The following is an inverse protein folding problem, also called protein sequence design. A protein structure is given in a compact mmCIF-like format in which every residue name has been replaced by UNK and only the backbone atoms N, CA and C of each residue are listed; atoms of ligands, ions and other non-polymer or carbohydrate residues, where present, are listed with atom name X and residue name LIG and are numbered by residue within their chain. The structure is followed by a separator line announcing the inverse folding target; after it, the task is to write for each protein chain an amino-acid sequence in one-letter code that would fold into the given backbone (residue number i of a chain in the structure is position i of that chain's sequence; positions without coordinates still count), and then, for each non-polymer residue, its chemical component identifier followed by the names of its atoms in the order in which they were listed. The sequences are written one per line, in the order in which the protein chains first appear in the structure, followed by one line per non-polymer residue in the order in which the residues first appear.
data_IF_000248829624
#
_entry.id   IF_000248829624
#
_cell.length_a   1.000
_cell.length_b   1.000
_cell.length_c   1.000
_cell.angle_alpha   90.00
_cell.angle_beta   90.00
_cell.angle_gamma   90.00
#
_symmetry.space_group_name_H-M   'P 1'
#
loop_
_entity.id
_entity.type
_entity.pdbx_description
1 polymer ?
#
# COMPACT_ATOMS: atom_id res chain seq x y z
N UNK A 1 -2.57 7.72 4.97
CA UNK A 1 -2.66 8.44 5.32
C UNK A 1 -3.12 8.85 6.50
N UNK A 2 -4.44 8.94 6.93
CA UNK A 2 -4.71 9.26 8.39
C UNK A 2 -4.24 8.36 9.74
N UNK A 3 -3.80 7.47 9.50
CA UNK A 3 -2.84 6.50 10.77
C UNK A 3 -1.33 7.52 10.79
N UNK A 4 -0.88 7.67 9.90
CA UNK A 4 0.41 8.62 9.96
C UNK A 4 0.20 10.35 10.41
N UNK A 5 -0.92 11.02 9.53
CA UNK A 5 -0.70 12.10 9.87
C UNK A 5 -1.40 12.94 10.97
N UNK A 6 -3.35 12.08 11.47
CA UNK A 6 -3.84 12.40 12.26
C UNK A 6 -2.98 11.91 13.77
N UNK A 7 -2.91 10.32 13.74
CA UNK A 7 -2.41 9.87 15.01
C UNK A 7 -1.52 9.22 15.15
N UNK A 8 -0.37 10.18 14.34
CA UNK A 8 1.05 10.10 14.31
C UNK A 8 1.64 8.91 15.04
N UNK A 9 1.06 7.87 14.49
CA UNK A 9 1.78 6.66 14.58
C UNK A 9 2.87 6.62 13.13
N UNK A 10 3.90 5.83 13.16
CA UNK A 10 4.94 5.39 12.48
C UNK A 10 4.04 4.37 11.27
N UNK A 11 4.26 4.90 9.93
CA UNK A 11 3.33 3.74 9.03
C UNK A 11 4.82 3.61 7.84
N UNK A 12 4.65 2.28 7.18
CA UNK A 12 5.55 1.93 6.08
C UNK A 12 4.44 1.83 5.24
N UNK A 13 4.58 2.38 3.87
CA UNK A 13 4.00 2.18 3.01
C UNK A 13 5.31 1.75 1.25
N UNK A 14 4.78 0.19 1.12
CA UNK A 14 5.53 0.11 -0.11
C UNK A 14 4.69 -0.24 -1.63
N UNK A 15 4.60 0.69 -1.99
CA UNK A 15 3.92 0.74 -3.30
C UNK A 15 4.50 0.36 -4.54
N UNK A 16 4.51 -0.86 -5.12
CA UNK A 16 4.67 -1.17 -6.10
C UNK A 16 4.25 -1.11 -7.52
N UNK A 17 3.23 -0.14 -7.29
CA UNK A 17 2.60 0.05 -8.81
C UNK A 17 2.93 1.55 -9.21
N UNK A 18 2.41 2.41 -7.87
CA UNK A 18 3.03 4.00 -8.08
C UNK A 18 4.12 4.69 -7.44
N UNK A 19 4.55 5.38 -8.32
CA UNK A 19 6.07 6.02 -7.36
C UNK A 19 5.86 7.15 -6.10
N UNK A 20 6.91 7.35 -5.69
CA UNK A 20 6.50 8.01 -4.78
C UNK A 20 5.90 9.50 -5.22
N UNK A 21 6.36 10.32 -5.97
CA UNK A 21 5.98 11.56 -6.38
C UNK A 21 4.64 11.35 -6.60
N UNK A 22 3.73 10.17 -7.12
CA UNK A 22 2.31 10.46 -7.17
C UNK A 22 1.55 9.75 -6.33
N UNK A 23 2.16 9.11 -5.05
CA UNK A 23 1.44 9.11 -3.86
C UNK A 23 1.76 10.48 -3.27
N UNK A 24 3.16 11.26 -3.46
CA UNK A 24 2.77 12.20 -2.22
C UNK A 24 1.59 13.50 -3.22
N UNK A 25 1.56 13.46 -4.13
CA UNK A 25 0.51 14.41 -5.29
C UNK A 25 -0.87 14.24 -4.37
N UNK A 26 -1.47 12.60 -5.05
CA UNK A 26 -2.49 12.17 -4.16
C UNK A 26 -2.55 12.72 -3.16
N UNK A 27 -1.90 12.11 -2.12
CA UNK A 27 -1.55 12.64 -0.38
C UNK A 27 -1.96 14.15 -0.46
N UNK A 28 -1.21 15.01 -0.77
CA UNK A 28 -1.15 16.83 -1.27
C UNK A 28 -2.75 17.12 -1.15
N UNK A 29 -3.41 16.30 -2.53
CA UNK A 29 -4.31 16.95 -3.13
C UNK A 29 -5.86 16.58 -1.84
N UNK A 30 -5.41 15.36 -1.24
CA UNK A 30 -6.64 14.83 -0.22
C UNK A 30 -6.41 15.48 0.99
N UNK A 31 -4.98 16.06 1.38
CA UNK A 31 -4.75 16.88 2.78
C UNK A 31 -5.44 18.37 2.32
N UNK A 32 -5.09 18.71 1.38
CA UNK A 32 -5.46 20.18 1.31
C UNK A 32 -6.53 20.49 0.42
N UNK A 33 -7.41 19.10 -0.06
CA UNK A 33 -8.72 19.22 -0.50
C UNK A 33 -8.65 19.93 -1.54
N UNK A 34 -7.75 19.71 -2.13
CA UNK A 34 -7.22 20.88 -3.53
C UNK A 34 -7.14 19.11 -4.74
N UNK A 35 -8.37 19.80 -5.90
CA UNK A 35 -7.99 18.79 -7.19
C UNK A 35 -6.41 18.92 -7.77
N UNK A 36 -6.55 17.38 -7.87
CA UNK A 36 -4.63 17.13 -8.29
C UNK A 36 -4.78 17.62 -9.37
N UNK A 37 -5.41 18.21 -10.33
CA UNK A 37 -5.18 18.69 -11.81
C UNK A 37 -4.32 20.33 -11.93
N UNK A 38 -5.23 21.14 -10.73
CA UNK A 38 -4.91 22.40 -9.94
C UNK A 38 -3.19 22.12 -9.37
N UNK A 39 -3.18 21.19 -8.94
CA UNK A 39 -1.72 21.18 -8.02
C UNK A 39 -0.75 20.97 -9.60
N UNK A 40 -1.19 19.89 -9.99
CA UNK A 40 -0.40 19.72 -10.93
C UNK A 40 -0.19 20.73 -12.06
N UNK A 41 -1.21 21.68 -12.56
CA UNK A 41 -1.05 22.80 -13.58
C UNK A 41 -0.57 23.81 -12.78
N UNK A 42 -0.52 24.27 -11.92
CA UNK A 42 -0.18 25.41 -10.69
C UNK A 42 -1.01 25.88 -10.60
N UNK A 43 -2.28 26.08 -11.12
CA UNK A 43 -3.35 26.95 -11.51
C UNK A 43 -3.98 26.88 -9.57
N UNK A 44 -3.53 27.32 -8.75
CA UNK A 44 -4.06 27.74 -8.02
C UNK A 44 -4.53 29.20 -7.63
N UNK A 45 -6.15 29.02 -6.99
CA UNK A 45 -6.18 30.67 -6.39
C UNK A 45 -4.98 31.39 -5.08
N UNK A 46 -5.46 32.39 -5.15
CA UNK A 46 -4.24 32.87 -3.76
C UNK A 46 -5.08 32.12 -2.36
N UNK A 47 -5.90 32.01 -1.77
CA UNK A 47 -6.60 31.02 -0.83
C UNK A 47 -6.14 29.86 -0.68
N UNK A 48 -6.00 28.80 -2.16
CA UNK A 48 -5.63 27.71 -2.47
C UNK A 48 -4.01 27.37 -2.26
N UNK A 49 -3.25 28.53 -2.16
CA UNK A 49 -2.05 28.88 -1.80
C UNK A 49 -1.76 28.49 -0.12
N UNK A 50 -2.36 29.84 -0.11
CA UNK A 50 -2.23 29.66 1.76
C UNK A 50 -3.08 28.52 2.57
N UNK A 51 -4.27 27.88 2.22
CA UNK A 51 -4.47 26.32 2.00
C UNK A 51 -3.71 25.53 2.44
N UNK A 52 -2.81 25.34 1.18
CA UNK A 52 -1.64 24.40 0.92
C UNK A 52 -0.83 24.18 1.73
N UNK A 53 0.29 25.33 1.97
CA UNK A 53 0.83 25.92 2.62
C UNK A 53 0.88 25.68 4.61
N UNK A 54 -1.01 26.11 4.50
CA UNK A 54 -1.43 25.78 6.30
C UNK A 54 -1.01 24.44 6.28
N UNK A 55 -1.76 23.52 5.59
CA UNK A 55 -2.28 21.93 5.47
C UNK A 55 -1.13 20.80 5.15
N UNK A 56 0.42 21.26 4.29
CA UNK A 56 0.78 21.07 3.79
C UNK A 56 2.25 20.13 5.36
N UNK A 57 2.14 21.57 6.20
CA UNK A 57 2.62 21.19 7.45
C UNK A 57 2.58 19.46 7.90
N UNK A 58 1.59 19.45 8.17
CA UNK A 58 0.69 17.90 8.80
C UNK A 58 1.55 16.83 8.33
N UNK A 59 1.66 17.17 6.54
CA UNK A 59 1.86 15.96 5.96
C UNK A 59 3.63 15.79 5.97
N UNK A 60 4.00 16.95 6.13
CA UNK A 60 5.65 17.05 5.99
C UNK A 60 6.11 16.24 7.53
N UNK A 61 5.17 16.94 8.59
CA UNK A 61 6.13 16.20 9.93
C UNK A 61 4.77 14.80 9.80
N UNK A 62 4.43 14.64 9.51
CA UNK A 62 3.77 12.69 9.31
C UNK A 62 4.97 12.03 9.46
N UNK A 63 4.91 10.48 10.39
CA UNK A 63 5.93 9.18 10.65
C UNK A 63 5.34 8.66 9.32
N UNK A 64 5.28 8.62 8.02
CA UNK A 64 5.19 8.11 6.90
C UNK A 64 6.61 7.88 5.78
N UNK A 65 6.72 6.66 5.76
CA UNK A 65 7.87 5.78 5.51
C UNK A 65 7.56 5.44 4.00
N UNK A 66 7.79 5.91 2.67
CA UNK A 66 7.52 5.48 1.24
C UNK A 66 8.91 4.68 0.33
N UNK A 67 8.47 3.64 0.11
CA UNK A 67 9.68 2.52 -0.90
C UNK A 67 8.64 2.37 -2.09
N UNK A 68 9.15 2.49 -3.41
CA UNK A 68 8.66 2.36 -4.49
C UNK A 68 9.72 1.25 -5.15
N UNK A 69 10.00 0.71 -4.41
CA UNK A 69 10.89 -0.35 -5.40
C UNK A 69 10.11 -1.18 -5.86
N UNK A 70 10.26 -1.07 -7.47
CA UNK A 70 9.46 -2.00 -8.38
C UNK A 70 9.74 -3.60 -8.32
N UNK A 71 9.08 -4.69 -8.18
CA UNK A 71 9.12 -5.49 -8.08
C UNK A 71 10.59 -5.94 -6.98
N UNK A 72 9.24 -5.67 -5.79
CA UNK A 72 10.36 -5.75 -4.73
C UNK A 72 10.21 -7.19 -3.98
N UNK A 73 11.03 -8.38 -3.48
CA UNK A 73 11.08 -9.13 -3.07
C UNK A 73 10.64 -9.57 -1.54
N UNK A 74 10.10 -10.63 -1.41
CA UNK A 74 9.87 -10.88 -0.02
C UNK A 74 10.92 -10.89 0.72
N UNK A 75 12.13 -11.31 0.39
CA UNK A 75 13.79 -11.08 1.18
C UNK A 75 13.58 -9.37 1.73
N UNK A 76 13.71 -8.94 0.35
CA UNK A 76 13.85 -7.36 0.30
C UNK A 76 13.32 -6.54 1.37
N UNK A 77 11.91 -6.80 1.16
CA UNK A 77 11.01 -6.24 2.03
C UNK A 77 10.86 -6.92 3.50
N UNK A 78 11.11 -8.30 4.08
CA UNK A 78 11.72 -8.34 5.47
C UNK A 78 12.48 -7.39 5.76
N UNK A 79 13.72 -7.30 5.45
CA UNK A 79 15.13 -6.67 5.67
C UNK A 79 14.54 -5.30 6.01
N UNK A 80 13.78 -4.40 4.53
CA UNK A 80 13.77 -3.61 4.80
C UNK A 80 12.59 -3.24 5.58
N UNK A 81 11.51 -4.00 5.96
CA UNK A 81 10.82 -3.93 7.30
C UNK A 81 11.54 -3.69 8.88
N UNK A 82 12.78 -5.04 8.99
CA UNK A 82 12.61 -5.00 10.22
C UNK A 82 13.21 -3.59 9.95
N UNK A 83 14.42 -3.16 9.04
CA UNK A 83 14.85 -1.64 9.24
C UNK A 83 14.31 -0.97 10.03
N UNK A 84 12.82 -0.36 9.66
CA UNK A 84 12.27 0.24 9.47
C UNK A 84 11.04 0.29 10.78
N UNK A 85 11.05 -0.81 11.65
CA UNK A 85 10.37 -0.63 12.38
C UNK A 85 11.81 -0.65 13.86
N UNK A 86 12.79 -1.01 13.81
CA UNK A 86 13.89 -1.12 14.06
C UNK A 86 14.51 0.71 14.78
N UNK A 87 14.35 1.05 13.18
CA UNK A 87 14.89 2.21 13.45
C UNK A 87 14.19 3.47 13.90
N UNK A 88 13.22 3.50 13.34
CA UNK A 88 11.69 4.60 12.87
C UNK A 88 10.13 4.08 14.20
N UNK A 89 10.31 2.55 14.55
CA UNK A 89 9.48 2.57 15.49
C UNK A 89 7.88 2.09 14.70
N UNK A 90 8.18 1.97 13.17
CA UNK A 90 6.73 1.50 12.14
C UNK A 90 5.86 0.50 12.94
N UNK A 91 4.46 1.09 13.21
CA UNK A 91 3.66 0.13 13.54
C UNK A 91 2.90 -0.66 12.90
N UNK A 92 2.54 0.19 11.16
CA UNK A 92 1.84 -0.63 10.47
C UNK A 92 2.81 -0.76 8.95
N UNK A 93 2.77 -1.82 8.53
CA UNK A 93 3.04 -1.82 6.91
C UNK A 93 1.86 -2.23 6.20
N UNK A 94 2.12 -1.27 5.08
CA UNK A 94 1.09 -1.56 4.26
C UNK A 94 1.82 -1.79 2.82
N UNK A 95 1.18 -2.58 1.47
CA UNK A 95 1.91 -3.18 0.68
C UNK A 95 0.87 -2.96 -0.28
N UNK A 96 0.76 -2.25 -1.65
CA UNK A 96 -0.02 -1.61 -2.69
C UNK A 96 1.12 -2.64 -3.97
N UNK A 97 0.66 -3.61 -4.68
CA UNK A 97 -0.37 -4.61 -4.00
C UNK A 97 0.19 -6.01 -4.23
N UNK A 98 -0.28 -6.87 -3.60
CA UNK A 98 0.55 -8.41 -3.47
C UNK A 98 0.88 -8.80 -4.60
N UNK A 99 0.30 -8.79 -5.76
CA UNK A 99 0.76 -9.26 -6.96
C UNK A 99 1.91 -8.71 -7.80
N UNK A 100 2.40 -7.63 -7.41
CA UNK A 100 3.27 -7.27 -8.01
C UNK A 100 4.92 -7.68 -7.32
N UNK A 101 4.93 -8.15 -6.32
CA UNK A 101 5.91 -9.09 -4.99
C UNK A 101 6.32 -10.16 -5.85
N UNK A 102 7.77 -10.61 -5.63
CA UNK A 102 8.04 -11.77 -6.08
C UNK A 102 9.10 -12.72 -5.28
N UNK A 103 8.83 -13.75 -5.16
CA UNK A 103 9.78 -14.68 -4.47
C UNK A 103 10.92 -15.36 -5.06
N UNK A 104 12.02 -14.56 -5.30
CA UNK A 104 13.08 -15.03 -5.82
C UNK A 104 13.87 -15.16 -5.26
N UNK A 105 14.50 -16.55 -6.46
CA UNK A 105 15.21 -17.25 -5.72
C UNK A 105 14.65 -18.73 -5.13
N UNK A 106 13.19 -18.84 -5.34
CA UNK A 106 12.44 -19.74 -5.27
C UNK A 106 11.48 -20.70 -6.86
N UNK A 107 12.18 -21.70 -7.27
CA UNK A 107 10.90 -22.02 -8.15
C UNK A 107 9.31 -22.55 -8.01
N UNK A 108 8.54 -22.20 -8.55
CA UNK A 108 7.02 -22.18 -8.51
C UNK A 108 6.32 -23.23 -9.75
N UNK A 109 5.53 -23.66 -9.17
CA UNK A 109 4.89 -24.62 -10.51
C UNK A 109 3.36 -23.46 -11.44
N UNK A 110 3.33 -22.44 -10.58
CA UNK A 110 2.45 -21.58 -10.57
C UNK A 110 2.68 -20.35 -10.26
N UNK A 111 1.86 -19.02 -10.66
CA UNK A 111 1.60 -17.52 -10.05
C UNK A 111 0.94 -17.77 -9.00
N UNK A 112 -0.15 -18.76 -9.02
CA UNK A 112 -0.33 -18.88 -7.58
C UNK A 112 -0.01 -19.12 -6.35
N UNK A 113 1.10 -20.47 -6.74
CA UNK A 113 1.64 -21.08 -5.40
C UNK A 113 2.44 -20.11 -5.26
N UNK A 114 3.19 -19.27 -5.71
CA UNK A 114 4.20 -18.02 -5.67
C UNK A 114 3.31 -16.96 -4.95
N UNK A 115 2.41 -16.77 -5.62
CA UNK A 115 1.46 -15.80 -4.48
C UNK A 115 1.34 -16.50 -2.89
N UNK A 116 0.75 -17.52 -3.43
CA UNK A 116 0.18 -18.02 -1.25
C UNK A 116 1.54 -18.26 -0.93
N UNK A 117 2.91 -18.80 -1.30
CA UNK A 117 4.17 -18.46 -0.74
C UNK A 117 4.42 -16.91 0.10
N UNK A 118 3.69 -15.95 -0.85
CA UNK A 118 4.63 -14.32 -0.37
C UNK A 118 3.67 -13.87 0.52
N UNK A 119 2.00 -14.25 0.90
CA UNK A 119 0.96 -14.38 1.58
C UNK A 119 1.30 -15.10 3.08
N UNK A 120 1.81 -16.12 3.04
CA UNK A 120 2.12 -16.96 4.38
C UNK A 120 3.84 -16.36 4.87
N UNK A 121 4.32 -15.62 3.76
CA UNK A 121 5.49 -15.36 4.22
C UNK A 121 5.24 -13.99 4.71
N UNK A 122 4.87 -13.48 4.39
CA UNK A 122 4.10 -11.90 5.22
C UNK A 122 3.44 -12.20 6.93
N UNK A 123 2.43 -13.09 6.42
CA UNK A 123 2.07 -13.73 7.77
C UNK A 123 2.65 -13.54 8.67
N UNK A 124 4.02 -14.42 8.15
CA UNK A 124 5.02 -14.73 9.29
C UNK A 124 6.04 -13.38 9.70
N UNK A 125 6.19 -12.45 8.73
CA UNK A 125 6.85 -11.37 9.13
C UNK A 125 6.03 -10.16 10.41
N UNK A 126 4.20 -10.34 9.88
CA UNK A 126 3.80 -9.65 10.84
C UNK A 126 4.06 -10.06 12.15
N UNK A 127 4.22 -11.80 12.47
CA UNK A 127 4.14 -12.16 14.09
C UNK A 127 5.44 -11.49 14.44
N UNK A 128 6.49 -12.05 13.35
CA UNK A 128 8.31 -11.72 13.99
C UNK A 128 8.16 -10.32 14.40
N UNK A 129 7.72 -9.37 13.62
CA UNK A 129 7.71 -7.58 14.12
C UNK A 129 6.65 -7.37 15.29
N UNK A 130 5.87 -8.43 15.34
CA UNK A 130 4.53 -7.88 16.03
C UNK A 130 3.76 -6.46 15.98
N UNK A 131 3.63 -6.60 14.45
CA UNK A 131 2.71 -5.63 13.90
C UNK A 131 1.69 -5.64 12.85
N UNK A 132 0.88 -5.39 12.42
CA UNK A 132 -0.59 -5.90 11.22
C UNK A 132 0.15 -5.44 10.11
N UNK A 133 0.37 -6.31 9.20
CA UNK A 133 0.49 -6.07 7.96
C UNK A 133 -0.92 -5.97 6.53
N UNK A 134 -1.02 -4.63 6.29
CA UNK A 134 -2.33 -4.60 5.03
C UNK A 134 -1.12 -5.30 3.59
N UNK A 135 -1.93 -5.97 3.48
CA UNK A 135 -1.61 -6.20 1.54
C UNK A 135 -3.18 -6.16 1.03
N UNK A 136 -2.62 -5.17 -0.10
CA UNK A 136 -3.60 -4.60 -1.09
C UNK A 136 -3.71 -5.77 -2.37
N UNK A 137 -4.87 -6.79 -2.64
CA UNK A 137 -4.87 -7.78 -3.07
C UNK A 137 -5.76 -7.20 -4.37
N UNK A 138 -5.27 -7.77 -5.85
CA UNK A 138 -6.66 -7.24 -6.83
C UNK A 138 -7.29 -8.19 -6.88
N UNK A 139 -8.85 -7.92 -7.21
CA UNK A 139 -10.09 -9.58 -7.79
C UNK A 139 -9.87 -9.61 -8.50
N UNK A 140 -9.96 -11.00 -8.72
CA UNK A 140 -10.49 -11.90 -10.25
C UNK A 140 -11.41 -10.76 -11.07
N UNK A 141 -11.29 -10.33 -12.48
CA UNK A 141 -12.35 -9.69 -13.34
C UNK A 141 -13.43 -10.16 -13.36
N UNK A 142 -13.48 -11.34 -13.54
CA UNK A 142 -14.70 -11.99 -13.26
C UNK A 142 -15.72 -11.65 -12.50
N UNK A 143 -15.60 -10.76 -11.41
CA UNK A 143 -16.31 -10.03 -10.69
C UNK A 143 -17.62 -8.68 -11.42
N UNK A 144 -16.51 -8.51 -12.31
CA UNK A 144 -17.49 -7.44 -13.32
C UNK A 144 -18.46 -8.25 -14.47
N UNK A 145 -17.97 -9.06 -14.59
CA UNK A 145 -19.22 -9.78 -15.58
C UNK A 145 -20.54 -10.42 -14.85
N UNK A 146 -20.45 -10.12 -13.61
CA UNK A 146 -21.58 -10.80 -12.58
C UNK A 146 -22.94 -9.79 -13.16
N UNK A 147 -24.27 -10.46 -13.02
CA UNK A 147 -25.17 -9.72 -13.38
C UNK A 147 -25.70 -9.42 -11.51
N UNK A 148 -25.79 -8.16 -11.57
CA UNK A 148 -26.81 -7.36 -10.75
C UNK A 148 -25.51 -6.56 -9.52
N UNK A 149 -26.01 -6.03 -8.55
CA UNK A 149 -25.23 -4.98 -8.12
C UNK A 149 -24.51 -5.94 -6.88
N UNK A 150 -25.66 -7.30 -6.15
CA UNK A 150 -25.28 -8.12 -5.65
C UNK A 150 -23.82 -8.76 -5.77
N UNK A 151 -24.55 -9.28 -7.15
CA UNK A 151 -23.63 -10.67 -7.54
C UNK A 151 -21.88 -9.84 -8.23
N UNK A 152 -21.82 -8.42 -8.34
CA UNK A 152 -20.77 -7.81 -8.31
C UNK A 152 -20.30 -7.63 -6.79
N UNK A 153 -20.79 -7.77 -5.38
CA UNK A 153 -19.74 -7.97 -4.08
C UNK A 153 -19.11 -8.55 -4.12
N UNK A 154 -17.76 -8.19 -3.61
CA UNK A 154 -16.29 -9.02 -3.46
C UNK A 154 -16.93 -10.02 -2.60
N UNK A 155 -16.36 -11.45 -3.15
CA UNK A 155 -16.10 -12.24 -2.16
C UNK A 155 -14.40 -12.93 -2.14
N UNK A 156 -14.55 -14.13 -0.93
CA UNK A 156 -13.20 -14.19 -0.75
C UNK A 156 -12.61 -15.19 -2.05
N UNK A 157 -13.99 -16.01 -2.70
CA UNK A 157 -13.09 -16.36 -4.19
C UNK A 157 -12.77 -16.01 -5.07
N UNK A 158 -13.05 -14.46 -5.04
CA UNK A 158 -12.63 -13.32 -6.28
C UNK A 158 -11.07 -12.94 -5.59
N UNK A 159 -10.89 -13.44 -4.51
CA UNK A 159 -9.13 -13.65 -4.75
C UNK A 159 -8.17 -14.88 -5.10
N UNK A 160 -9.13 -15.45 -6.39
CA UNK A 160 -8.73 -16.85 -7.12
C UNK A 160 -7.28 -17.28 -7.24
N UNK A 161 -6.87 -16.17 -7.70
CA UNK A 161 -4.92 -16.40 -7.67
C UNK A 161 -4.38 -17.14 -6.65
N UNK A 162 -4.72 -16.61 -5.57
CA UNK A 162 -4.26 -16.79 -4.37
C UNK A 162 -5.38 -17.77 -2.88
N UNK A 163 -5.90 -18.50 -3.61
CA UNK A 163 -6.65 -19.62 -3.01
C UNK A 163 -5.72 -20.02 -1.25
N UNK A 164 -4.95 -19.38 -0.77
CA UNK A 164 -4.04 -19.63 0.09
C UNK A 164 -4.59 -18.24 1.12
N UNK A 165 -4.68 -17.07 -0.02
CA UNK A 165 -4.86 -16.16 1.19
C UNK A 165 -6.35 -15.94 1.69
N UNK A 166 -6.81 -16.94 1.47
CA UNK A 166 -8.20 -17.24 2.11
C UNK A 166 -7.97 -17.75 3.55
N UNK A 167 -7.16 -18.18 3.70
CA UNK A 167 -6.88 -19.19 5.02
C UNK A 167 -6.11 -18.17 6.03
N UNK A 168 -5.32 -17.07 5.35
CA UNK A 168 -4.40 -16.41 6.24
C UNK A 168 -4.40 -14.68 6.85
#
# INVERSE_FOLDING_TARGET
KNIAVYFRNPVALFSLEMSNVQLVNRWISNVCEIPSEKIKSGQLADYEWQQLDYKLRDLLDAPLYVDDTPSLSVFELRTKARRLVREHGVKIIIIDYLQLMNASGMSFGSRQEEVSTISRSLKGLAKELNIPIIALSQLNRGVENREGEEGKRPQLSDLRESGAIEQD
#
